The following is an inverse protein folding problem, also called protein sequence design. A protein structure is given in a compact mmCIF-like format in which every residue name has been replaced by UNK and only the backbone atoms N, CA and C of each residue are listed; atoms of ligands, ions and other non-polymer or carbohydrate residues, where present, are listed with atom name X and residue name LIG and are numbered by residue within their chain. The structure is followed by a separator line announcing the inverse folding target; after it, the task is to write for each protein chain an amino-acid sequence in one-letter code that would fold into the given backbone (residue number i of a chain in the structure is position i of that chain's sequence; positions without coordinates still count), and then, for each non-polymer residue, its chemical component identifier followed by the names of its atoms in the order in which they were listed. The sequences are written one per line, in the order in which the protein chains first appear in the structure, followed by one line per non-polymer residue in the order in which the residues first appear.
data_IF_076300869481
#
_entry.id   IF_076300869481
#
_cell.length_a   1.000
_cell.length_b   1.000
_cell.length_c   1.000
_cell.angle_alpha   90.00
_cell.angle_beta   90.00
_cell.angle_gamma   90.00
#
_symmetry.space_group_name_H-M   'P 1'
#
loop_
_entity.id
_entity.type
_entity.pdbx_description
1 polymer ?
#
# COMPACT_ATOMS: atom_id res chain seq x y z
N UNK A 1 -21.09 -21.88 49.68
CA UNK A 1 -20.20 -20.85 49.20
C UNK A 1 -19.47 -21.32 48.06
N UNK A 2 -19.30 -21.46 46.94
CA UNK A 2 -18.34 -22.05 46.07
C UNK A 2 -17.57 -20.52 44.75
N UNK A 3 -16.33 -19.87 45.28
CA UNK A 3 -15.79 -18.98 44.38
C UNK A 3 -15.79 -19.19 43.15
N UNK A 4 -16.09 -18.96 42.30
CA UNK A 4 -16.19 -19.33 40.73
C UNK A 4 -14.69 -18.20 40.41
N UNK A 5 -13.70 -18.65 40.47
CA UNK A 5 -12.49 -17.72 39.55
C UNK A 5 -13.04 -17.42 38.08
N UNK A 6 -12.86 -15.91 38.11
CA UNK A 6 -12.76 -15.46 37.25
C UNK A 6 -11.47 -15.65 36.17
N UNK A 7 -11.35 -16.37 35.02
CA UNK A 7 -10.57 -16.26 34.10
C UNK A 7 -10.38 -15.35 33.46
N UNK A 8 -9.92 -13.81 33.74
CA UNK A 8 -9.44 -12.79 32.60
C UNK A 8 -8.56 -13.50 31.55
N UNK A 9 -8.78 -13.16 30.30
CA UNK A 9 -8.28 -13.57 28.97
C UNK A 9 -7.42 -11.90 28.57
N UNK A 10 -6.07 -12.51 28.53
CA UNK A 10 -5.09 -11.59 28.26
C UNK A 10 -5.39 -10.89 26.82
N UNK A 11 -5.73 -9.84 25.86
CA UNK A 11 -5.66 -9.52 24.90
C UNK A 11 -4.53 -8.84 24.85
N UNK A 12 -3.63 -9.69 23.93
CA UNK A 12 -2.48 -8.91 23.39
C UNK A 12 -2.38 -7.81 22.90
N UNK A 13 -2.23 -6.58 23.99
CA UNK A 13 -1.79 -5.09 23.33
C UNK A 13 -0.60 -5.48 22.74
N UNK A 14 -0.53 -5.16 21.27
CA UNK A 14 0.64 -5.13 20.42
C UNK A 14 1.51 -3.85 21.28
N UNK A 15 2.56 -4.66 22.06
CA UNK A 15 3.51 -3.76 22.88
C UNK A 15 4.14 -2.94 21.87
N UNK A 16 4.47 -1.64 22.03
CA UNK A 16 5.16 -0.83 21.35
C UNK A 16 6.54 -1.23 21.40
N UNK A 17 7.72 -1.63 20.40
CA UNK A 17 8.92 -1.87 20.71
C UNK A 17 9.72 -0.27 21.19
N UNK A 18 9.89 -0.63 22.50
CA UNK A 18 10.65 0.68 22.84
C UNK A 18 12.18 1.07 22.49
N UNK A 19 12.60 -0.01 21.23
CA UNK A 19 13.84 0.18 20.42
C UNK A 19 13.69 0.45 19.50
N UNK A 20 12.61 0.13 19.30
CA UNK A 20 11.57 0.39 17.36
C UNK A 20 12.28 1.61 16.77
N UNK A 21 12.20 1.48 15.24
CA UNK A 21 12.56 2.71 14.59
C UNK A 21 11.82 3.03 13.63
N UNK A 22 12.02 3.92 12.67
CA UNK A 22 11.49 4.51 11.60
C UNK A 22 11.74 3.61 10.26
N UNK A 23 11.38 2.78 9.85
CA UNK A 23 12.11 2.17 8.57
C UNK A 23 11.59 3.19 7.23
N UNK A 24 12.18 3.57 6.11
CA UNK A 24 12.13 4.24 4.90
C UNK A 24 11.64 6.09 5.53
N UNK A 25 10.87 6.66 4.49
CA UNK A 25 11.04 8.14 4.93
C UNK A 25 9.72 8.58 4.22
N UNK A 26 8.42 8.59 5.44
CA UNK A 26 7.17 9.29 5.31
C UNK A 26 7.42 10.91 4.32
N UNK A 27 8.09 11.87 5.60
CA UNK A 27 8.20 12.95 4.90
C UNK A 27 8.56 13.50 3.55
N UNK A 28 9.64 12.72 2.80
CA UNK A 28 10.37 12.90 1.49
C UNK A 28 9.08 12.17 0.18
N UNK A 29 8.30 10.97 0.75
CA UNK A 29 7.51 10.19 -0.04
C UNK A 29 6.02 11.09 -0.06
N UNK A 30 5.58 12.46 1.38
CA UNK A 30 4.18 12.38 0.88
C UNK A 30 4.27 13.78 0.25
N UNK A 31 5.10 14.40 -0.39
CA UNK A 31 4.81 15.55 -1.75
C UNK A 31 4.52 14.86 -2.81
N UNK A 32 4.66 13.63 -2.81
CA UNK A 32 4.01 12.91 -4.22
C UNK A 32 2.62 12.23 -4.35
N UNK A 33 2.01 12.31 -3.12
CA UNK A 33 0.42 11.64 -2.79
C UNK A 33 0.11 13.03 -3.55
N UNK A 34 -1.13 12.10 -4.22
CA UNK A 34 -2.20 12.86 -4.91
C UNK A 34 -3.70 12.34 -4.94
N UNK A 35 -4.48 12.81 -4.15
CA UNK A 35 -5.96 11.59 -4.19
C UNK A 35 -6.19 11.24 -5.76
N UNK A 36 -7.09 10.11 -6.07
CA UNK A 36 -7.20 10.03 -7.05
C UNK A 36 -8.44 10.07 -7.62
N UNK A 37 -8.89 9.50 -8.53
CA UNK A 37 -10.42 10.38 -9.43
C UNK A 37 -10.87 9.04 -10.25
N UNK A 38 -11.67 8.06 -9.71
CA UNK A 38 -12.15 6.93 -9.82
C UNK A 38 -11.89 5.98 -9.78
N UNK A 39 -11.41 4.67 -10.38
CA UNK A 39 -10.90 3.53 -10.27
C UNK A 39 -9.32 2.92 -10.53
N UNK A 40 -8.41 4.38 -9.86
CA UNK A 40 -6.94 4.79 -10.18
C UNK A 40 -6.38 4.60 -9.89
N UNK A 41 -6.49 3.91 -8.59
CA UNK A 41 -5.25 3.86 -7.44
C UNK A 41 -4.04 3.17 -7.80
N UNK A 42 -4.30 2.01 -8.64
CA UNK A 42 -2.74 1.30 -9.10
C UNK A 42 -1.83 2.58 -9.69
N UNK A 43 -2.52 3.39 -10.66
CA UNK A 43 -2.30 3.83 -11.26
C UNK A 43 -1.63 5.16 -10.81
N UNK A 44 -1.99 6.06 -9.44
CA UNK A 44 -1.49 7.03 -8.52
C UNK A 44 -0.45 6.58 -7.97
N UNK A 45 -0.36 5.07 -7.34
CA UNK A 45 0.85 4.63 -7.08
C UNK A 45 1.64 4.34 -7.63
N UNK A 46 1.43 4.36 -9.18
CA UNK A 46 3.02 4.20 -10.23
C UNK A 46 2.96 5.38 -9.93
N UNK A 47 2.25 6.52 -10.07
CA UNK A 47 2.58 8.07 -10.46
C UNK A 47 3.81 8.64 -9.24
N UNK A 48 3.29 8.13 -8.24
CA UNK A 48 3.78 8.40 -6.75
C UNK A 48 4.69 7.93 -6.55
N UNK A 49 5.49 6.21 -6.74
CA UNK A 49 6.65 5.84 -6.98
C UNK A 49 7.53 6.08 -8.21
N UNK A 50 7.38 6.82 -9.17
CA UNK A 50 7.96 7.33 -10.55
C UNK A 50 8.49 8.86 -9.87
N UNK A 51 7.29 9.44 -9.55
CA UNK A 51 7.98 10.48 -8.74
C UNK A 51 8.83 10.75 -7.70
N UNK A 52 8.95 9.86 -6.51
CA UNK A 52 9.68 9.11 -5.82
C UNK A 52 11.10 8.68 -6.63
N UNK A 53 11.13 8.25 -7.35
CA UNK A 53 12.67 7.59 -8.21
C UNK A 53 13.38 8.40 -8.69
N UNK A 54 12.20 9.22 -9.46
CA UNK A 54 12.93 10.00 -11.13
C UNK A 54 12.45 11.64 -10.41
N UNK A 55 12.06 12.39 -9.52
CA UNK A 55 11.93 13.22 -9.40
C UNK A 55 10.68 14.12 -10.45
N UNK A 56 9.98 13.36 -10.88
CA UNK A 56 9.33 13.74 -12.36
C UNK A 56 8.11 12.84 -12.26
N UNK A 57 7.43 13.22 -11.08
CA UNK A 57 5.83 12.49 -11.04
C UNK A 57 4.99 12.51 -12.24
N UNK A 58 4.25 11.77 -12.98
CA UNK A 58 3.49 12.26 -14.06
C UNK A 58 2.28 12.78 -13.47
N UNK A 59 1.52 13.71 -14.14
CA UNK A 59 0.18 13.63 -13.79
C UNK A 59 -0.60 13.11 -13.98
N UNK A 60 -2.39 12.60 -13.06
CA UNK A 60 -3.08 11.44 -12.99
C UNK A 60 -3.48 11.36 -14.73
N UNK A 61 -3.99 12.08 -15.36
CA UNK A 61 -3.97 12.05 -16.86
C UNK A 61 -3.13 11.84 -17.91
N UNK A 62 -1.77 12.09 -17.34
CA UNK A 62 -0.56 11.60 -17.76
C UNK A 62 -0.75 10.32 -17.49
N UNK A 63 -0.48 9.92 -16.46
CA UNK A 63 -0.50 8.07 -15.91
C UNK A 63 -1.83 7.24 -16.65
N UNK A 64 -2.89 8.07 -16.55
CA UNK A 64 -4.23 7.48 -17.40
C UNK A 64 -4.07 7.00 -18.41
N UNK A 65 -3.45 8.26 -19.73
CA UNK A 65 -3.28 7.88 -21.19
C UNK A 65 -2.47 7.05 -21.38
N UNK A 66 -1.32 7.00 -20.59
CA UNK A 66 -0.32 5.84 -20.66
C UNK A 66 -0.64 4.34 -20.52
N UNK A 67 -1.62 4.21 -19.27
CA UNK A 67 -2.43 3.27 -19.27
C UNK A 67 -3.17 2.82 -20.08
N UNK A 68 -4.25 3.71 -20.38
CA UNK A 68 -5.04 3.54 -22.04
C UNK A 68 -4.30 2.48 -23.10
N UNK A 69 -3.40 3.15 -23.52
CA UNK A 69 -2.08 3.19 -24.32
C UNK A 69 -1.39 2.34 -24.41
N UNK A 70 -1.41 1.82 -22.94
CA UNK A 70 -0.12 0.42 -22.99
C UNK A 70 -1.31 -0.96 -23.12
N UNK A 71 -0.94 -1.45 -23.92
CA UNK A 71 -1.02 -2.53 -23.71
C UNK A 71 -0.77 -3.87 -22.40
N UNK A 72 -1.72 -4.01 -21.96
CA UNK A 72 -1.55 -5.31 -20.69
C UNK A 72 -0.81 -6.90 -21.24
N UNK A 73 -0.35 -6.69 -20.44
CA UNK A 73 0.52 -8.44 -20.19
C UNK A 73 -0.27 -9.22 -19.95
N UNK A 74 -1.52 -8.93 -19.13
CA UNK A 74 -2.00 -10.36 -18.31
C UNK A 74 -4.00 -10.06 -18.64
N UNK A 75 -4.42 -9.10 -19.49
CA UNK A 75 -5.72 -9.36 -20.32
C UNK A 75 -5.71 -8.67 -21.63
N UNK A 76 -6.26 -9.14 -22.07
CA UNK A 76 -6.51 -8.03 -23.59
C UNK A 76 -7.12 -6.66 -23.18
N UNK A 77 -6.55 -6.00 -24.43
CA UNK A 77 -6.55 -4.32 -24.08
C UNK A 77 -5.34 -3.40 -23.68
N UNK A 78 -5.81 -2.44 -23.41
CA UNK A 78 -4.64 -1.62 -22.49
C UNK A 78 -4.51 -2.11 -20.95
N UNK A 79 -3.31 -1.05 -20.48
CA UNK A 79 -3.54 -1.60 -18.79
C UNK A 79 -4.65 -0.93 -18.24
N UNK A 80 -5.22 0.68 -18.56
CA UNK A 80 -6.12 0.65 -17.71
C UNK A 80 -7.21 1.21 -18.69
N UNK A 81 -8.62 0.58 -18.18
CA UNK A 81 -9.88 1.19 -18.98
C UNK A 81 -11.09 1.28 -17.93
N UNK A 82 -10.60 2.29 -17.13
CA UNK A 82 -11.73 3.03 -15.51
C UNK A 82 -11.96 1.84 -14.76
N UNK A 83 -11.12 0.89 -14.88
CA UNK A 83 -11.54 -0.61 -13.75
C UNK A 83 -10.70 -1.09 -13.16
N UNK A 84 -9.77 -0.56 -12.74
CA UNK A 84 -8.01 -0.52 -11.84
C UNK A 84 -7.46 -1.25 -13.11
N UNK A 85 -5.94 -1.52 -12.18
CA UNK A 85 -4.66 -1.52 -13.41
C UNK A 85 -4.54 -3.00 -12.21
N UNK A 86 -3.86 -4.06 -12.94
CA UNK A 86 -3.56 -5.18 -12.41
C UNK A 86 -2.07 -5.17 -11.67
N UNK A 87 -1.77 -5.40 -10.88
CA UNK A 87 -0.15 -5.80 -10.00
C UNK A 87 1.20 -5.65 -11.35
N UNK A 88 1.00 -6.75 -12.18
CA UNK A 88 1.89 -6.76 -13.07
C UNK A 88 1.74 -5.85 -14.30
N UNK A 89 0.43 -5.26 -13.78
CA UNK A 89 0.22 -4.24 -15.53
C UNK A 89 1.18 -2.92 -14.68
N UNK A 90 0.64 -2.47 -13.31
CA UNK A 90 1.88 -1.88 -12.15
C UNK A 90 3.37 -1.78 -12.52
N UNK A 91 3.97 -3.01 -12.72
CA UNK A 91 5.32 -3.27 -13.03
C UNK A 91 5.38 -2.60 -14.18
N UNK A 92 4.51 -3.13 -15.52
CA UNK A 92 5.10 -2.95 -16.76
C UNK A 92 4.72 -1.31 -16.54
N UNK A 93 4.26 -0.88 -16.03
CA UNK A 93 3.98 0.89 -16.11
C UNK A 93 5.44 1.28 -15.26
N UNK A 94 5.60 0.86 -14.45
CA UNK A 94 6.69 1.70 -13.58
C UNK A 94 8.43 1.39 -15.07
N UNK A 95 8.03 0.37 -15.26
CA UNK A 95 9.74 0.23 -16.17
C UNK A 95 9.15 0.93 -17.69
N UNK A 96 8.27 1.01 -18.10
CA UNK A 96 7.83 2.06 -19.58
C UNK A 96 8.28 3.66 -19.07
N UNK A 97 8.50 4.17 -17.26
CA UNK A 97 8.75 5.02 -17.11
C UNK A 97 10.21 5.18 -16.40
N UNK A 98 10.73 4.17 -16.71
CA UNK A 98 12.82 3.63 -16.33
C UNK A 98 13.13 3.27 -15.03
N UNK A 99 11.68 2.99 -14.11
CA UNK A 99 11.44 2.34 -12.92
C UNK A 99 11.67 0.98 -12.82
N UNK A 100 12.86 0.25 -12.43
CA UNK A 100 12.93 -1.27 -12.22
C UNK A 100 12.06 -1.47 -10.68
N UNK A 101 11.67 -2.26 -10.97
CA UNK A 101 10.54 -2.88 -10.34
C UNK A 101 10.16 -4.25 -10.25
N UNK A 102 9.58 -4.97 -8.98
CA UNK A 102 9.86 -6.34 -9.00
C UNK A 102 7.96 -6.96 -7.94
N UNK A 103 7.59 -7.61 -8.96
CA UNK A 103 6.03 -7.87 -7.65
C UNK A 103 6.93 -9.43 -7.11
N UNK A 104 6.35 -9.32 -5.80
CA UNK A 104 6.69 -10.56 -4.72
C UNK A 104 4.76 -11.28 -4.04
N UNK A 105 5.16 -12.31 -3.80
CA UNK A 105 3.90 -12.20 -2.61
C UNK A 105 4.53 -13.20 -1.69
N UNK A 106 4.04 -13.57 -0.31
CA UNK A 106 4.24 -13.87 0.78
C UNK A 106 5.51 -13.18 1.23
N UNK A 107 5.68 -11.84 0.99
CA UNK A 107 6.44 -11.40 2.06
C UNK A 107 6.00 -11.06 3.67
N UNK A 108 7.03 -10.80 4.34
CA UNK A 108 7.07 -10.71 6.02
C UNK A 108 7.16 -8.91 6.07
N UNK A 109 6.86 -8.56 7.16
CA UNK A 109 6.70 -7.20 7.52
C UNK A 109 8.12 -7.33 7.68
N UNK A 110 9.62 -7.77 8.34
CA UNK A 110 10.64 -7.37 8.34
C UNK A 110 11.04 -7.27 6.91
N UNK A 111 10.82 -7.99 6.36
CA UNK A 111 11.56 -7.80 4.47
C UNK A 111 10.91 -6.73 3.82
N UNK A 112 9.83 -5.84 4.09
CA UNK A 112 9.19 -4.67 3.77
C UNK A 112 10.30 -3.95 4.75
N UNK A 113 10.25 -3.76 5.79
CA UNK A 113 11.06 -2.50 6.46
C UNK A 113 13.07 -2.59 6.15
N UNK A 114 13.06 -3.72 5.57
CA UNK A 114 14.68 -4.07 4.55
C UNK A 114 14.90 -3.33 3.62
N UNK A 115 13.25 -3.78 2.87
CA UNK A 115 13.16 -2.92 1.44
C UNK A 115 13.04 -1.25 1.57
N UNK A 116 12.74 -0.86 2.31
CA UNK A 116 12.36 -0.17 2.94
C UNK A 116 13.92 1.51 3.87
N UNK A 117 14.41 -0.03 4.60
CA UNK A 117 15.53 0.78 4.89
C UNK A 117 16.65 0.68 3.84
N UNK A 118 16.55 0.05 2.95
CA UNK A 118 17.47 0.06 1.82
C UNK A 118 16.97 1.64 0.78
N UNK A 119 16.29 2.49 0.83
CA UNK A 119 15.53 3.01 0.36
C UNK A 119 14.82 3.08 -0.89
N UNK A 120 14.39 1.40 -0.86
CA UNK A 120 13.56 1.14 -2.06
C UNK A 120 12.17 1.50 -1.68
N UNK A 121 11.20 1.74 -2.97
CA UNK A 121 9.77 2.44 -3.28
C UNK A 121 8.82 0.89 -2.95
N UNK A 122 7.61 0.77 -2.08
CA UNK A 122 6.84 -0.33 -2.23
C UNK A 122 5.56 0.02 -2.39
N UNK A 123 4.85 -0.55 -3.38
CA UNK A 123 3.51 -0.60 -3.66
C UNK A 123 2.97 -1.77 -2.66
N UNK A 124 2.00 -1.46 -1.79
CA UNK A 124 1.41 -2.66 -1.74
C UNK A 124 -0.19 -2.95 -2.12
N UNK A 125 -0.27 -4.08 -2.22
CA UNK A 125 -1.86 -4.44 -2.24
C UNK A 125 -2.69 -4.83 -1.35
N UNK A 126 -3.40 -4.22 -0.52
CA UNK A 126 -4.03 -3.99 0.27
C UNK A 126 -6.32 -4.11 0.12
N UNK A 127 -6.55 -4.65 1.19
CA UNK A 127 -7.92 -4.18 1.25
C UNK A 127 -8.34 -2.96 1.62
N UNK A 128 -8.94 -2.37 0.96
CA UNK A 128 -9.85 -1.06 1.49
C UNK A 128 -10.32 -0.62 2.65
N UNK A 129 -11.50 -1.13 2.53
CA UNK A 129 -12.65 -1.27 3.98
C UNK A 129 -11.90 -1.93 5.46
N UNK A 130 -10.70 -2.60 4.89
CA UNK A 130 -10.00 -2.91 6.36
C UNK A 130 -9.33 -1.73 6.86
N UNK A 131 -8.46 -1.11 5.74
CA UNK A 131 -7.64 0.11 6.41
C UNK A 131 -8.75 1.77 6.77
N UNK A 132 -9.54 1.79 5.94
CA UNK A 132 -10.70 2.69 6.00
C UNK A 132 -11.59 2.86 7.13
N UNK A 133 -11.56 1.47 7.87
CA UNK A 133 -12.14 1.30 8.81
C UNK A 133 -14.15 1.07 8.40
N UNK A 134 -14.77 0.62 7.73
CA UNK A 134 -15.79 0.70 6.91
C UNK A 134 -16.97 0.05 8.30
N UNK A 135 -17.86 0.87 8.40
CA UNK A 135 -19.07 -0.02 9.22
C UNK A 135 -18.86 -1.81 8.89
N UNK A 136 -19.00 -2.14 10.02
CA UNK A 136 -19.22 -3.93 9.90
C UNK A 136 -20.66 -4.65 8.98
N UNK A 137 -19.96 -5.25 8.26
CA UNK A 137 -21.03 -5.89 7.45
C UNK A 137 -21.07 -5.12 5.91
N UNK A 138 -20.53 -3.74 5.76
CA UNK A 138 -20.09 -2.98 4.41
C UNK A 138 -19.22 -3.42 3.86
N UNK A 139 -18.95 -3.39 2.82
CA UNK A 139 -17.61 -3.43 2.09
C UNK A 139 -17.41 -4.96 2.16
N UNK A 140 -16.32 -5.93 1.26
CA UNK A 140 -15.80 -6.51 1.62
C UNK A 140 -14.60 -7.04 2.29
N UNK A 141 -14.01 -7.50 2.68
CA UNK A 141 -12.59 -7.87 3.51
C UNK A 141 -11.64 -8.86 3.28
N UNK A 142 -11.86 -9.57 2.18
CA UNK A 142 -11.71 -10.80 1.75
C UNK A 142 -10.65 -10.80 0.87
N UNK A 143 -10.52 -9.83 -0.17
CA UNK A 143 -9.95 -9.69 -1.22
C UNK A 143 -9.11 -8.45 -1.22
N UNK A 144 -8.53 -8.17 -1.85
CA UNK A 144 -7.45 -6.62 -2.19
C UNK A 144 -7.60 -6.48 -3.13
N UNK A 145 -8.22 -4.90 -3.33
CA UNK A 145 -9.12 -4.08 -4.42
C UNK A 145 -7.88 -2.77 -4.36
N UNK A 146 -7.46 -2.41 -3.41
CA UNK A 146 -6.34 -0.98 -3.51
C UNK A 146 -5.24 -1.43 -3.21
N UNK A 147 -4.57 -0.20 -3.92
CA UNK A 147 -3.07 -0.08 -4.31
C UNK A 147 -2.64 1.33 -3.48
N UNK A 148 -1.47 0.75 -2.30
CA UNK A 148 -0.75 1.84 -1.31
C UNK A 148 0.29 2.34 -1.55
N UNK A 149 0.96 3.23 -1.49
CA UNK A 149 2.30 3.43 -1.75
C UNK A 149 2.72 3.39 0.12
N UNK A 150 3.27 2.52 0.50
CA UNK A 150 4.36 2.26 1.70
C UNK A 150 5.47 3.16 2.01
N UNK A 151 5.41 4.55 2.99
CA UNK A 151 6.11 5.07 3.13
C UNK A 151 7.32 5.14 3.75
N UNK A 152 6.74 4.36 5.43
CA UNK A 152 7.59 3.91 5.74
C UNK A 152 6.78 2.84 7.28
N UNK A 153 7.77 2.32 7.95
CA UNK A 153 6.91 1.37 8.93
C UNK A 153 7.78 1.89 10.41
N UNK A 154 7.29 2.23 11.64
CA UNK A 154 7.67 2.72 12.67
C UNK A 154 7.26 1.59 13.88
N UNK A 155 8.09 1.22 13.77
CA UNK A 155 7.68 -0.23 15.43
C UNK A 155 8.03 0.59 16.34
N UNK A 156 8.56 1.62 17.00
CA UNK A 156 8.28 1.95 17.85
C UNK A 156 6.44 2.26 18.37
N UNK A 157 6.05 2.73 17.45
CA UNK A 157 4.87 3.38 17.57
C UNK A 157 3.71 2.61 17.00
N UNK A 158 3.71 1.30 16.72
CA UNK A 158 3.30 0.11 15.49
C UNK A 158 2.38 0.85 14.60
N UNK A 159 2.53 1.62 13.70
CA UNK A 159 2.70 2.91 12.73
C UNK A 159 2.94 2.16 11.19
N UNK A 160 2.19 2.00 10.28
CA UNK A 160 2.42 1.78 8.83
C UNK A 160 2.33 3.29 8.30
N UNK A 161 2.83 3.65 7.73
CA UNK A 161 2.69 5.00 6.92
C UNK A 161 2.83 5.20 5.58
N UNK A 162 0.97 5.96 5.05
CA UNK A 162 0.85 5.52 3.81
C UNK A 162 1.24 6.71 3.03
N UNK A 163 1.04 7.07 1.36
CA UNK A 163 0.30 7.61 0.57
C UNK A 163 -1.01 6.72 0.01
N UNK A 164 -1.72 7.06 0.42
CA UNK A 164 -3.01 6.28 0.06
C UNK A 164 -4.06 7.31 -0.75
N UNK A 165 -3.99 6.92 -2.18
CA UNK A 165 -4.46 7.93 -3.29
C UNK A 165 -6.23 7.97 -3.00
N UNK A 166 -6.69 6.97 -2.64
CA UNK A 166 -7.93 6.54 -2.10
C UNK A 166 -8.98 7.59 -1.19
N UNK A 167 -8.32 8.08 -0.25
CA UNK A 167 -8.79 9.12 0.27
C UNK A 167 -8.23 10.53 0.67
N UNK A 168 -9.32 11.41 1.13
CA UNK A 168 -8.59 13.15 0.47
C UNK A 168 -7.15 13.78 1.62
N UNK A 169 -7.30 12.82 2.31
CA UNK A 169 -6.32 13.08 3.80
C UNK A 169 -5.72 11.96 3.98
N UNK A 170 -5.20 11.17 2.57
CA UNK A 170 -3.96 10.03 2.53
C UNK A 170 -2.77 9.94 2.56
N UNK A 171 -2.53 11.78 2.09
CA UNK A 171 -1.18 11.97 2.36
C UNK A 171 -0.36 11.77 3.78
N UNK A 172 0.33 10.89 3.76
CA UNK A 172 1.85 10.39 4.60
C UNK A 172 0.74 9.65 6.02
N UNK A 173 -0.76 8.93 5.77
CA UNK A 173 -1.62 8.45 6.41
C UNK A 173 -0.85 7.53 7.11
N UNK A 174 -1.55 7.48 8.68
CA UNK A 174 -0.88 6.76 9.86
C UNK A 174 -1.94 5.50 9.83
N UNK A 175 -1.84 4.30 9.65
CA UNK A 175 -2.49 3.36 9.81
C UNK A 175 -1.89 2.26 10.90
N UNK A 176 -2.45 1.42 11.58
CA UNK A 176 -1.99 1.00 12.48
C UNK A 176 -1.92 -0.53 12.55
N UNK A 177 -0.66 -0.64 12.50
CA UNK A 177 0.39 -1.95 12.07
C UNK A 177 -0.76 -3.27 11.92
N UNK A 178 -1.30 -3.57 12.91
CA UNK A 178 -2.35 -4.64 13.12
C UNK A 178 -3.29 -4.42 11.85
N UNK A 179 -3.84 -3.30 11.48
CA UNK A 179 -5.39 -3.16 10.74
C UNK A 179 -4.11 -3.35 9.37
N UNK A 180 -3.14 -2.68 8.82
CA UNK A 180 -2.43 -2.59 7.71
C UNK A 180 -2.26 -3.98 7.28
N UNK A 181 -1.41 -4.75 8.45
CA UNK A 181 -1.04 -6.34 7.70
C UNK A 181 -2.42 -7.41 7.95
N UNK A 182 -3.18 -6.96 8.41
CA UNK A 182 -4.93 -7.60 7.97
C UNK A 182 -5.20 -7.38 6.69
N UNK A 183 -5.01 -6.29 6.37
CA UNK A 183 -5.60 -5.52 5.05
C UNK A 183 -4.75 -6.36 3.83
N UNK A 184 -3.13 -6.20 4.21
CA UNK A 184 -1.99 -7.18 3.35
C UNK A 184 -2.23 -8.38 3.17
N UNK A 185 -2.50 -8.93 4.48
CA UNK A 185 -2.92 -10.73 4.00
C UNK A 185 -4.04 -11.13 2.63
N UNK A 186 -5.16 -10.23 2.64
CA UNK A 186 -6.25 -10.29 1.56
C UNK A 186 -5.27 -10.55 -0.03
N UNK A 187 -4.27 -9.79 0.18
CA UNK A 187 -3.38 -9.96 -1.50
C UNK A 187 -2.49 -11.26 -1.35
N UNK A 188 -1.85 -11.93 -0.47
CA UNK A 188 -1.04 -12.89 -0.04
C UNK A 188 0.30 -11.93 -0.02
N UNK A 189 0.01 -11.43 1.17
CA UNK A 189 0.83 -9.93 0.92
C UNK A 189 2.04 -9.51 -0.11
N UNK A 190 1.19 -9.01 -0.80
CA UNK A 190 1.70 -8.51 -2.59
C UNK A 190 2.50 -8.02 -2.15
N UNK A 191 3.12 -7.30 -3.10
CA UNK A 191 4.47 -6.23 -2.88
C UNK A 191 4.75 -6.23 -4.33
N UNK A 192 4.81 -4.69 -4.99
CA UNK A 192 5.59 -4.23 -5.81
C UNK A 192 6.83 -3.87 -5.38
N UNK A 193 8.24 -3.83 -5.33
CA UNK A 193 9.45 -3.31 -4.92
C UNK A 193 10.17 -2.78 -5.76
N UNK A 194 10.56 -0.85 -6.07
CA UNK A 194 11.05 -0.89 -6.89
C UNK A 194 12.68 -0.16 -6.42
#
# INVERSE_FOLDING_TARGET
MAFSAVCAGLTGVAHADPNGQMYGNPQAAAPYWRYQIGEDCGLMAVADVVGQVTGKEPSQVGVELRGVFTRSEVHHGGVYFFDGTSPQDMVLLLSKYGVQSQLTTGNTLPGMEQDLAAGRKVIAAINAETIWNYPQGKGQRTSADHAVVVTGVDTRNNIVHLNDSGTPNGRNELIPLATFTRAWATSNNLLIVA
#
